data_IF_076258831498
#
_entry.id   IF_076258831498
#
_cell.length_a   1.000
_cell.length_b   1.000
_cell.length_c   1.000
_cell.angle_alpha   90.00
_cell.angle_beta   90.00
_cell.angle_gamma   90.00
#
_symmetry.space_group_name_H-M   'P 1'
#
loop_
_entity.id
_entity.type
_entity.pdbx_description
1 polymer ?
#
# COMPACT_ATOMS: atom_id res chain seq x y z
N UNK A 1 -27.41 16.55 51.19
CA UNK A 1 -28.30 17.58 50.10
C UNK A 1 -27.69 17.58 49.13
N UNK A 2 -26.76 16.46 48.97
CA UNK A 2 -25.97 16.10 47.71
C UNK A 2 -26.64 14.62 46.82
N UNK A 3 -27.55 13.57 47.28
CA UNK A 3 -27.73 12.88 46.36
C UNK A 3 -28.97 13.17 45.33
N UNK A 4 -29.15 13.87 45.49
CA UNK A 4 -30.56 14.35 44.54
C UNK A 4 -29.90 15.05 43.47
N UNK A 5 -29.04 15.65 43.62
CA UNK A 5 -28.55 16.10 42.15
C UNK A 5 -27.71 15.02 41.31
N UNK A 6 -27.21 13.94 42.31
CA UNK A 6 -26.01 12.70 41.06
C UNK A 6 -27.64 12.00 40.89
N UNK A 7 -28.69 11.71 41.01
CA UNK A 7 -29.57 11.35 40.93
C UNK A 7 -30.94 11.63 39.40
N UNK A 8 -30.77 13.11 39.33
CA UNK A 8 -31.13 13.75 38.72
C UNK A 8 -30.07 14.26 37.38
N UNK A 9 -28.84 14.09 37.59
CA UNK A 9 -27.49 14.10 36.60
C UNK A 9 -27.98 12.77 35.74
N UNK A 10 -27.66 12.04 36.32
CA UNK A 10 -27.87 10.11 35.97
C UNK A 10 -28.94 10.24 34.98
N UNK A 11 -30.06 10.82 35.17
CA UNK A 11 -31.41 10.59 34.61
C UNK A 11 -31.51 11.68 33.68
N UNK A 12 -30.92 12.64 33.75
CA UNK A 12 -30.43 13.62 32.71
C UNK A 12 -29.88 12.77 31.29
N UNK A 13 -28.46 12.55 31.53
CA UNK A 13 -27.99 11.38 30.53
C UNK A 13 -28.67 10.67 30.27
N UNK A 14 -29.42 9.63 30.74
CA UNK A 14 -29.82 8.99 30.61
C UNK A 14 -31.10 9.31 29.40
N UNK A 15 -31.71 10.02 29.61
CA UNK A 15 -33.26 10.72 29.11
C UNK A 15 -31.68 11.67 27.51
N UNK A 16 -30.79 11.89 27.46
CA UNK A 16 -30.10 12.32 26.66
C UNK A 16 -29.81 11.31 25.82
N UNK A 17 -29.19 10.21 26.25
CA UNK A 17 -28.43 8.87 25.70
C UNK A 17 -29.92 8.25 25.10
N UNK A 18 -31.11 8.38 25.27
CA UNK A 18 -32.41 7.87 24.67
C UNK A 18 -32.76 8.78 23.43
N UNK A 19 -32.78 9.80 23.13
CA UNK A 19 -32.26 11.01 22.04
C UNK A 19 -31.51 11.14 21.36
N UNK A 20 -29.88 10.25 21.47
CA UNK A 20 -29.07 10.52 20.38
C UNK A 20 -29.33 9.94 19.10
N UNK A 21 -28.76 10.06 17.81
CA UNK A 21 -29.27 9.52 16.75
C UNK A 21 -28.34 8.35 16.76
N UNK A 22 -29.47 7.69 15.62
CA UNK A 22 -28.89 6.35 16.12
C UNK A 22 -27.77 5.84 14.75
N UNK A 23 -26.52 6.18 15.18
CA UNK A 23 -25.55 6.67 14.01
C UNK A 23 -25.01 5.16 13.50
N UNK A 24 -24.57 5.22 12.30
CA UNK A 24 -24.00 3.62 11.76
C UNK A 24 -22.36 3.51 12.67
N UNK A 25 -22.95 1.97 13.17
CA UNK A 25 -21.29 1.61 13.30
C UNK A 25 -20.19 1.63 12.78
N UNK A 26 -18.77 1.84 13.60
CA UNK A 26 -18.06 1.91 13.00
C UNK A 26 -17.48 0.59 12.41
N UNK A 27 -17.19 0.35 11.38
CA UNK A 27 -16.69 -1.09 10.73
C UNK A 27 -15.07 -0.72 10.61
N UNK A 28 -14.52 0.11 11.06
CA UNK A 28 -12.38 0.26 10.02
C UNK A 28 -11.89 -0.97 10.64
N UNK A 29 -12.26 -1.65 11.63
CA UNK A 29 -11.58 -2.79 11.84
C UNK A 29 -11.80 -4.34 10.88
N UNK A 30 -12.42 -4.28 10.70
CA UNK A 30 -12.92 -5.18 9.24
C UNK A 30 -12.56 -5.32 7.80
N UNK A 31 -11.66 -6.73 7.61
CA UNK A 31 -11.38 -6.91 6.50
C UNK A 31 -12.05 -6.17 5.56
N UNK A 32 -12.18 -5.58 4.20
CA UNK A 32 -12.35 -5.55 3.09
C UNK A 32 -12.07 -6.29 1.38
N UNK A 33 -12.55 -6.19 1.14
CA UNK A 33 -12.27 -6.97 -0.32
C UNK A 33 -12.64 -5.70 -1.40
N UNK A 34 -11.01 -5.39 -1.79
CA UNK A 34 -11.03 -3.89 -2.95
C UNK A 34 -10.54 -4.53 -4.05
N UNK A 35 -11.72 -4.27 -5.26
CA UNK A 35 -11.18 -4.58 -6.40
C UNK A 35 -10.44 -3.55 -6.93
N UNK A 36 -9.18 -3.46 -7.74
CA UNK A 36 -7.90 -2.37 -7.69
C UNK A 36 -8.43 -2.41 -9.31
N UNK A 37 -8.54 -1.08 -10.17
CA UNK A 37 -8.04 -1.04 -11.05
C UNK A 37 -6.83 0.18 -11.56
N UNK A 38 -5.91 -1.16 -12.12
CA UNK A 38 -4.22 -0.39 -12.01
C UNK A 38 -4.01 0.94 -12.64
N UNK A 39 -4.35 0.70 -13.89
CA UNK A 39 -4.32 1.71 -14.56
C UNK A 39 -5.15 3.46 -14.09
N UNK A 40 -6.72 3.06 -13.41
CA UNK A 40 -7.02 4.13 -12.82
C UNK A 40 -6.55 4.82 -11.15
N UNK A 41 -6.17 3.63 -10.44
CA UNK A 41 -5.33 4.28 -9.10
C UNK A 41 -4.01 4.89 -9.11
N UNK A 42 -3.37 5.02 -10.57
CA UNK A 42 -2.17 5.70 -10.69
C UNK A 42 -2.74 7.58 -11.26
N UNK A 43 -3.08 8.09 -10.19
CA UNK A 43 -3.26 9.59 -10.75
C UNK A 43 -2.37 10.44 -11.73
N UNK A 44 -2.46 11.08 -12.26
CA UNK A 44 -1.94 11.82 -13.04
C UNK A 44 -1.28 13.06 -12.66
N UNK A 45 0.19 13.62 -12.14
CA UNK A 45 0.86 14.44 -11.44
C UNK A 45 1.03 14.13 -10.16
N UNK A 46 0.76 13.08 -9.76
CA UNK A 46 1.59 12.31 -8.53
C UNK A 46 2.92 11.84 -8.53
N UNK A 47 3.84 11.22 -7.70
CA UNK A 47 4.82 10.63 -7.43
C UNK A 47 4.72 9.33 -8.10
N UNK A 48 3.69 8.51 -7.54
CA UNK A 48 3.68 6.92 -8.05
C UNK A 48 3.44 7.26 -9.54
N UNK A 49 2.51 7.74 -9.60
CA UNK A 49 2.68 8.21 -11.49
C UNK A 49 3.75 8.19 -12.25
N UNK A 50 4.37 9.85 -11.92
CA UNK A 50 5.64 9.73 -12.67
C UNK A 50 6.57 8.97 -12.39
N UNK A 51 6.94 8.00 -11.47
CA UNK A 51 7.65 7.34 -11.14
C UNK A 51 7.42 5.82 -12.32
N UNK A 52 6.23 5.34 -11.97
CA UNK A 52 5.64 4.57 -13.02
C UNK A 52 6.00 4.60 -14.49
N UNK A 53 5.39 5.93 -14.92
CA UNK A 53 5.63 6.81 -16.42
C UNK A 53 7.24 6.50 -16.42
N UNK A 54 8.18 6.85 -15.98
CA UNK A 54 9.60 7.61 -16.04
C UNK A 54 10.20 6.03 -16.32
N UNK A 55 9.36 4.82 -15.51
CA UNK A 55 10.08 3.67 -15.51
C UNK A 55 9.86 3.12 -16.92
N UNK A 56 8.50 3.24 -17.50
CA UNK A 56 8.00 2.51 -18.34
C UNK A 56 8.56 3.37 -19.66
N UNK A 57 8.73 4.34 -19.83
CA UNK A 57 8.49 4.98 -20.56
C UNK A 57 10.13 5.49 -20.94
N UNK A 58 10.86 6.17 -19.89
CA UNK A 58 11.91 6.40 -20.73
C UNK A 58 13.48 6.24 -19.92
N UNK A 59 13.35 4.87 -18.99
CA UNK A 59 14.50 4.20 -18.84
C UNK A 59 14.50 3.08 -19.70
N UNK A 60 16.00 3.13 -20.05
CA UNK A 60 16.31 2.02 -20.95
C UNK A 60 16.73 0.83 -19.68
N UNK A 61 15.87 -0.47 -19.86
CA UNK A 61 16.07 -1.70 -18.90
C UNK A 61 16.55 -2.72 -19.51
N UNK A 62 17.48 -2.60 -20.99
CA UNK A 62 18.12 -3.33 -21.76
C UNK A 62 19.11 -4.07 -20.79
N UNK A 63 20.33 -3.27 -20.23
CA UNK A 63 21.09 -3.84 -19.53
C UNK A 63 20.97 -4.30 -18.76
N UNK A 64 19.80 -4.70 -17.89
CA UNK A 64 18.77 -5.90 -16.79
C UNK A 64 19.46 -7.00 -17.72
N UNK A 65 18.69 -7.08 -18.91
CA UNK A 65 18.63 -8.38 -19.98
C UNK A 65 19.66 -9.33 -19.66
N UNK A 66 20.68 -8.09 -19.85
CA UNK A 66 22.45 -8.93 -19.85
C UNK A 66 23.20 -9.41 -18.72
N UNK A 67 22.37 -8.92 -17.54
CA UNK A 67 22.35 -9.54 -15.72
C UNK A 67 21.64 -10.60 -15.86
N UNK A 68 20.75 -10.49 -15.59
CA UNK A 68 19.44 -11.49 -15.34
C UNK A 68 19.07 -12.54 -16.51
N UNK A 69 19.77 -12.21 -17.48
CA UNK A 69 19.57 -13.43 -18.44
C UNK A 69 20.27 -15.04 -17.58
N UNK A 70 18.95 -16.00 -17.09
CA UNK A 70 18.83 -16.66 -16.98
C UNK A 70 19.03 -17.90 -17.89
N UNK A 71 19.85 -18.84 -18.04
CA UNK A 71 20.16 -20.14 -19.32
C UNK A 71 19.54 -21.32 -18.57
N UNK A 72 17.89 -20.88 -18.63
CA UNK A 72 17.08 -21.87 -18.85
C UNK A 72 17.24 -22.77 -17.40
N UNK A 73 18.15 -23.14 -16.02
CA UNK A 73 18.01 -23.85 -14.99
C UNK A 73 17.59 -22.65 -13.49
N UNK A 74 16.61 -22.11 -13.42
CA UNK A 74 16.38 -21.24 -12.01
C UNK A 74 14.97 -20.42 -12.17
N UNK A 75 15.04 -20.03 -10.57
CA UNK A 75 14.01 -19.43 -10.64
C UNK A 75 13.44 -17.93 -11.67
N UNK A 76 12.09 -17.71 -12.06
CA UNK A 76 11.35 -16.86 -12.83
C UNK A 76 12.11 -15.40 -12.39
N UNK A 77 12.59 -14.70 -12.94
CA UNK A 77 13.29 -13.42 -12.53
C UNK A 77 11.86 -12.49 -12.38
N UNK A 78 11.70 -11.36 -11.44
CA UNK A 78 11.17 -10.31 -11.69
C UNK A 78 11.38 -9.56 -12.49
N UNK A 79 10.63 -8.82 -13.96
CA UNK A 79 10.57 -7.88 -14.16
C UNK A 79 11.73 -6.12 -13.94
N UNK A 80 12.73 -6.10 -14.22
CA UNK A 80 13.46 -5.02 -13.76
C UNK A 80 12.50 -3.29 -13.67
N UNK A 81 11.62 -3.23 -14.30
CA UNK A 81 10.87 -2.09 -13.94
C UNK A 81 9.83 -2.28 -12.95
N UNK A 82 9.17 -3.73 -12.86
CA UNK A 82 8.84 -3.81 -11.38
C UNK A 82 9.11 -3.60 -10.27
N UNK A 83 10.46 -4.44 -10.07
CA UNK A 83 11.67 -3.67 -8.83
C UNK A 83 12.10 -2.68 -9.01
N UNK A 84 11.72 -1.84 -10.20
CA UNK A 84 12.61 -0.42 -9.88
C UNK A 84 11.53 0.64 -9.11
N UNK A 85 9.87 0.39 -9.81
CA UNK A 85 9.30 1.11 -9.59
C UNK A 85 8.93 1.17 -7.84
N UNK A 86 8.95 -0.25 -7.28
CA UNK A 86 8.61 -0.81 -6.25
C UNK A 86 10.02 -0.05 -5.19
N UNK A 87 11.30 0.02 -5.79
CA UNK A 87 12.01 0.90 -5.00
C UNK A 87 12.43 2.30 -4.97
N UNK A 88 11.83 2.83 -6.15
CA UNK A 88 11.83 4.08 -6.21
C UNK A 88 10.73 4.95 -5.28
N UNK A 89 9.58 4.28 -5.47
CA UNK A 89 8.41 4.60 -4.44
C UNK A 89 8.60 4.50 -2.92
N UNK A 90 9.15 3.11 -2.72
CA UNK A 90 9.34 3.45 -1.80
C UNK A 90 10.57 3.63 -0.93
N UNK A 91 11.74 4.50 -1.68
CA UNK A 91 12.67 5.23 -1.08
C UNK A 91 11.48 6.95 -0.77
N UNK A 92 11.22 7.30 -1.99
CA UNK A 92 10.59 8.99 -1.76
C UNK A 92 9.67 8.52 -0.74
N UNK A 93 9.48 7.02 0.11
CA UNK A 93 7.98 7.43 1.05
C UNK A 93 9.38 6.98 2.68
N UNK A 94 10.51 6.54 2.44
CA UNK A 94 11.63 6.68 3.21
C UNK A 94 10.94 5.17 3.47
N UNK A 95 10.48 4.16 2.91
CA UNK A 95 10.49 2.78 3.25
C UNK A 95 11.33 1.92 3.26
N UNK A 96 12.67 1.64 3.61
CA UNK A 96 13.54 0.20 3.46
C UNK A 96 13.37 -1.13 3.69
N UNK A 97 12.75 -1.24 4.78
CA UNK A 97 12.20 -3.10 5.03
C UNK A 97 11.01 -3.24 4.84
N UNK A 98 10.22 -2.53 4.79
CA UNK A 98 8.77 -2.66 4.71
C UNK A 98 8.41 -2.98 3.57
N UNK A 99 9.30 -2.72 2.02
CA UNK A 99 8.75 -2.95 0.60
C UNK A 99 8.17 -4.12 0.27
N UNK A 100 8.59 -4.80 1.08
CA UNK A 100 7.91 -6.49 0.57
C UNK A 100 6.88 -6.32 1.25
N UNK A 101 6.24 -6.41 2.42
CA UNK A 101 4.62 -5.96 3.07
C UNK A 101 3.93 -5.35 2.09
N UNK A 102 4.60 -4.10 1.63
CA UNK A 102 3.79 -3.00 1.37
C UNK A 102 3.17 -3.48 0.00
N UNK A 103 4.08 -4.73 -0.77
CA UNK A 103 3.53 -5.15 -1.98
C UNK A 103 1.68 -5.68 -1.64
N UNK A 104 1.93 -6.27 -0.40
CA UNK A 104 0.62 -7.28 0.16
C UNK A 104 -0.65 -6.17 0.51
N UNK A 105 -0.51 -5.33 1.00
CA UNK A 105 -1.37 -4.68 2.24
C UNK A 105 -1.32 -3.14 1.69
N UNK A 106 -0.80 -2.45 0.51
CA UNK A 106 -0.70 -1.10 0.07
C UNK A 106 -0.83 -0.95 -1.71
N UNK A 107 -2.28 -0.49 -1.34
CA UNK A 107 -3.00 -0.45 -2.95
C UNK A 107 -2.03 0.08 -3.87
N UNK A 108 -1.14 1.84 -3.63
CA UNK A 108 -0.49 1.88 -4.46
C UNK A 108 0.67 1.38 -4.83
N UNK A 109 1.16 0.14 -3.98
CA UNK A 109 2.42 -0.78 -4.12
C UNK A 109 1.72 -2.10 -4.62
N UNK A 110 0.74 -2.78 -4.77
CA UNK A 110 -0.16 -3.50 -5.43
C UNK A 110 -0.29 -2.69 -6.68
N UNK A 111 -0.51 -1.56 -7.13
CA UNK A 111 -0.51 -0.99 -8.42
C UNK A 111 0.88 -0.80 -9.20
N UNK A 112 1.80 -0.36 -8.67
CA UNK A 112 3.42 -0.23 -8.61
C UNK A 112 3.88 -1.71 -9.27
N UNK A 113 3.65 -2.82 -8.50
CA UNK A 113 3.65 -4.07 -8.56
C UNK A 113 3.60 -4.93 -9.98
N UNK A 114 2.38 -4.59 -10.10
CA UNK A 114 1.31 -5.48 -10.74
C UNK A 114 0.88 -6.33 -10.01
N UNK A 115 0.49 -6.68 -8.76
CA UNK A 115 0.47 -7.26 -7.60
C UNK A 115 1.12 -8.79 -7.46
N UNK A 116 2.61 -8.00 -8.39
CA UNK A 116 3.68 -9.05 -7.75
C UNK A 116 4.30 -8.35 -6.80
N UNK A 117 4.30 -9.69 -5.56
CA UNK A 117 4.66 -9.76 -3.78
C UNK A 117 6.13 -10.04 -3.90
N UNK A 118 7.05 -9.50 -4.58
CA UNK A 118 8.63 -10.21 -4.34
C UNK A 118 9.21 -10.08 -2.45
N UNK A 119 9.73 -11.25 -2.43
CA UNK A 119 9.93 -11.63 -1.18
C UNK A 119 11.29 -10.67 -1.05
N UNK A 120 11.81 -10.14 0.53
CA UNK A 120 12.11 -9.32 0.78
C UNK A 120 14.03 -9.64 0.45
N UNK A 121 14.18 -11.17 0.42
CA UNK A 121 15.86 -11.52 -0.32
C UNK A 121 16.17 -11.04 -2.22
N UNK A 122 14.35 -11.05 -2.63
CA UNK A 122 14.93 -10.94 -4.00
C UNK A 122 14.93 -9.17 -3.99
N UNK A 123 14.09 -8.46 -3.78
CA UNK A 123 14.73 -7.18 -3.48
C UNK A 123 16.21 -6.77 -3.28
N UNK A 124 16.36 -7.13 -1.96
CA UNK A 124 17.36 -7.10 -1.80
C UNK A 124 18.91 -7.26 -2.85
N UNK A 125 18.49 -8.80 -3.21
CA UNK A 125 19.95 -8.55 -4.18
C UNK A 125 19.50 -8.04 -5.52
N UNK A 126 18.22 -7.90 -5.98
CA UNK A 126 18.30 -6.93 -7.02
C UNK A 126 19.17 -5.71 -6.70
N UNK A 127 18.97 -4.39 -6.07
CA UNK A 127 20.11 -3.40 -5.51
C UNK A 127 21.62 -3.78 -5.31
N UNK A 128 21.80 -4.95 -4.77
CA UNK A 128 23.11 -5.45 -4.39
C UNK A 128 23.87 -5.55 -5.57
N UNK A 129 23.49 -6.29 -7.17
CA UNK A 129 23.84 -6.77 -8.23
C UNK A 129 24.27 -5.26 -9.00
#
# INVERSE_FOLDING_TARGET
MIPIYIHNLITIINIEIKNMANYKRDNSKQNMFVPIMIDEQLIPSTIEYTIAHIVDNYLDLSSFDLVFSNNNAGTTVYPPSIMLKIIFYANALGLLSSRARACQTNITFMCLSGDVQPHYTSIAAFITK
#
